data_IF_075201075155
#
_entry.id   IF_075201075155
#
_cell.length_a   1.000
_cell.length_b   1.000
_cell.length_c   1.000
_cell.angle_alpha   90.00
_cell.angle_beta   90.00
_cell.angle_gamma   90.00
#
_symmetry.space_group_name_H-M   'P 1'
#
loop_
_entity.id
_entity.type
_entity.pdbx_description
1 polymer ?
#
# COMPACT_ATOMS: atom_id res chain seq x y z
N UNK A 1 14.28 14.76 -18.84
CA UNK A 1 13.52 14.95 -18.15
C UNK A 1 14.12 13.70 -17.66
N UNK A 2 13.66 13.15 -16.22
CA UNK A 2 13.56 11.74 -16.14
C UNK A 2 12.55 10.76 -16.09
N UNK A 3 12.52 10.34 -17.08
CA UNK A 3 11.70 8.92 -17.30
C UNK A 3 11.55 8.24 -15.90
N UNK A 4 10.71 8.37 -14.87
CA UNK A 4 10.63 7.11 -13.59
C UNK A 4 10.05 6.09 -14.62
N UNK A 5 10.60 4.98 -15.13
CA UNK A 5 9.68 3.64 -15.51
C UNK A 5 8.80 3.97 -14.47
N UNK A 6 7.38 3.98 -14.83
CA UNK A 6 6.23 4.13 -14.42
C UNK A 6 5.81 2.01 -14.27
N UNK A 7 6.51 1.21 -13.17
CA UNK A 7 5.68 0.52 -13.27
C UNK A 7 4.57 0.33 -13.29
N UNK A 8 3.48 -1.30 -13.66
CA UNK A 8 2.71 -1.06 -13.30
C UNK A 8 1.79 -0.75 -12.35
N UNK A 9 2.40 -0.68 -11.08
CA UNK A 9 1.18 -0.13 -10.22
C UNK A 9 1.52 1.24 -10.09
N UNK A 10 2.56 1.89 -10.39
CA UNK A 10 2.21 3.63 -10.61
C UNK A 10 1.63 3.45 -11.46
N UNK A 11 1.02 2.84 -12.95
CA UNK A 11 0.33 3.80 -13.58
C UNK A 11 -0.91 3.42 -13.46
N UNK A 12 -1.46 2.23 -12.47
CA UNK A 12 -3.10 1.48 -11.96
C UNK A 12 -3.22 2.45 -11.34
N UNK A 13 -2.50 2.96 -10.15
CA UNK A 13 -2.86 4.14 -9.09
C UNK A 13 -3.30 5.51 -9.78
N UNK A 14 -2.29 6.04 -10.72
CA UNK A 14 -3.13 7.06 -11.55
C UNK A 14 -3.70 6.95 -11.93
N UNK A 15 -4.49 6.25 -12.93
CA UNK A 15 -5.48 5.75 -13.43
C UNK A 15 -6.68 5.61 -12.80
N UNK A 16 -7.07 5.13 -10.94
CA UNK A 16 -7.54 4.76 -10.34
C UNK A 16 -7.86 6.19 -10.04
N UNK A 17 -7.11 7.30 -9.54
CA UNK A 17 -7.40 8.62 -8.89
C UNK A 17 -7.24 9.43 -9.70
N UNK A 18 -7.30 9.44 -11.22
CA UNK A 18 -7.54 9.98 -11.87
C UNK A 18 -9.45 10.39 -12.25
N UNK A 19 -9.69 8.69 -11.69
CA UNK A 19 -10.97 8.23 -11.73
C UNK A 19 -11.98 8.65 -10.30
N UNK A 20 -11.80 8.33 -9.33
CA UNK A 20 -11.53 8.90 -7.99
C UNK A 20 -12.21 10.22 -8.12
N UNK A 21 -11.60 11.14 -8.87
CA UNK A 21 -11.12 12.56 -8.38
C UNK A 21 -12.29 13.29 -9.88
N UNK A 22 -12.10 12.74 -10.68
CA UNK A 22 -13.14 13.15 -11.88
C UNK A 22 -14.61 12.81 -10.71
N UNK A 23 -15.11 11.71 -10.83
CA UNK A 23 -16.25 11.46 -9.80
C UNK A 23 -16.95 12.15 -8.58
N UNK A 24 -15.67 12.95 -8.60
CA UNK A 24 -16.09 13.55 -7.14
C UNK A 24 -17.14 14.86 -7.24
N UNK A 25 -17.49 15.61 -8.44
CA UNK A 25 -18.13 16.18 -8.66
C UNK A 25 -18.54 17.34 -7.67
N UNK A 26 -17.05 18.50 -7.16
CA UNK A 26 -17.15 19.04 -6.40
C UNK A 26 -17.11 18.83 -4.69
N UNK A 27 -17.23 17.87 -4.54
CA UNK A 27 -17.54 17.38 -3.30
C UNK A 27 -15.70 17.54 -2.49
N UNK A 28 -15.90 17.95 -1.18
CA UNK A 28 -14.79 17.51 -0.63
C UNK A 28 -13.91 16.18 -0.82
N UNK A 29 -12.81 15.66 -1.13
CA UNK A 29 -12.50 14.57 -0.77
C UNK A 29 -12.51 13.89 0.64
N UNK A 30 -12.52 12.74 1.01
CA UNK A 30 -11.37 12.71 2.26
C UNK A 30 -10.12 12.33 1.95
N UNK A 31 -9.14 12.33 3.22
CA UNK A 31 -8.05 12.01 2.98
C UNK A 31 -7.10 11.21 1.76
N UNK A 32 -7.16 11.30 0.85
CA UNK A 32 -6.93 10.44 -0.66
C UNK A 32 -5.33 9.87 -0.08
N UNK A 33 -4.77 10.44 0.71
CA UNK A 33 -3.10 10.03 0.76
C UNK A 33 -3.52 8.91 1.94
N UNK A 34 -4.31 8.75 3.15
CA UNK A 34 -4.03 7.72 4.39
C UNK A 34 -5.37 6.84 3.09
N UNK A 35 -6.11 6.91 2.41
CA UNK A 35 -6.77 5.78 1.37
C UNK A 35 -6.08 5.50 0.60
N UNK A 36 -5.19 5.61 0.14
CA UNK A 36 -4.33 5.27 -0.83
C UNK A 36 -3.09 4.50 -0.19
N UNK A 37 -2.87 5.21 0.78
CA UNK A 37 -1.87 4.35 1.60
C UNK A 37 -2.10 2.78 2.43
N UNK A 38 -3.51 2.58 2.74
CA UNK A 38 -4.33 2.27 3.20
C UNK A 38 -4.35 0.87 2.58
N UNK A 39 -4.74 1.09 0.88
CA UNK A 39 -5.19 0.03 0.19
C UNK A 39 -4.23 -0.75 -0.49
N UNK A 40 -2.90 -0.22 -0.71
CA UNK A 40 -1.50 -0.54 -0.87
C UNK A 40 -0.81 -1.38 -0.01
N UNK A 41 -0.82 -0.77 1.57
CA UNK A 41 -0.39 -1.47 2.17
C UNK A 41 -0.62 -2.90 2.56
N UNK A 42 -2.02 -2.76 2.80
CA UNK A 42 -2.76 -4.17 3.56
C UNK A 42 -2.56 -4.87 2.35
N UNK A 43 -3.00 -5.24 1.32
CA UNK A 43 -2.06 -6.42 0.33
C UNK A 43 -0.63 -6.61 0.48
N UNK A 44 0.21 -5.73 0.17
CA UNK A 44 1.50 -5.59 0.39
C UNK A 44 2.01 -6.46 1.50
N UNK A 45 1.48 -6.13 2.69
CA UNK A 45 1.77 -6.80 4.38
C UNK A 45 1.02 -8.09 3.91
N UNK A 46 0.52 -8.59 3.48
CA UNK A 46 -0.44 -10.19 3.26
C UNK A 46 0.05 -10.89 2.76
N UNK A 47 0.48 -10.21 1.27
CA UNK A 47 1.57 -10.69 0.34
C UNK A 47 2.88 -11.35 0.90
N UNK A 48 3.39 -10.51 1.47
CA UNK A 48 4.74 -10.43 2.50
C UNK A 48 4.80 -11.85 3.57
N UNK A 49 3.57 -11.75 4.48
CA UNK A 49 3.60 -12.82 5.33
C UNK A 49 3.15 -14.08 4.62
N UNK A 50 2.06 -13.77 3.44
CA UNK A 50 1.72 -15.36 2.81
C UNK A 50 3.23 -15.86 2.52
N UNK A 51 3.76 -15.17 1.51
CA UNK A 51 5.11 -15.68 1.03
C UNK A 51 6.34 -15.89 2.08
N UNK A 52 5.77 -15.33 3.33
CA UNK A 52 7.17 -15.50 4.49
C UNK A 52 6.69 -16.77 5.22
N UNK A 53 5.36 -17.46 5.00
CA UNK A 53 4.73 -18.87 5.55
C UNK A 53 4.42 -18.05 7.22
N UNK A 54 3.83 -16.38 7.75
CA UNK A 54 3.78 -16.39 8.62
C UNK A 54 5.00 -15.78 9.74
N UNK A 55 6.05 -16.21 9.04
CA UNK A 55 7.00 -15.62 9.87
C UNK A 55 7.70 -14.11 9.77
N UNK A 56 7.08 -13.22 10.79
CA UNK A 56 7.39 -11.65 10.32
C UNK A 56 8.66 -11.03 10.31
N UNK A 57 9.86 -12.10 10.96
CA UNK A 57 11.44 -11.43 10.75
C UNK A 57 11.38 -11.31 8.72
N UNK A 58 11.25 -13.09 8.45
CA UNK A 58 11.37 -13.12 6.87
C UNK A 58 10.60 -11.90 5.95
N UNK A 59 9.24 -11.87 6.49
CA UNK A 59 8.16 -10.76 5.66
C UNK A 59 9.15 -9.58 6.12
N UNK A 60 9.63 -9.05 6.92
CA UNK A 60 10.21 -7.53 7.45
C UNK A 60 11.92 -7.51 6.52
N UNK A 61 12.59 -9.00 6.44
CA UNK A 61 13.45 -8.54 5.82
C UNK A 61 13.13 -8.30 4.26
N UNK A 62 11.79 -9.20 3.29
CA UNK A 62 11.55 -9.10 1.95
C UNK A 62 10.63 -7.81 1.86
N UNK A 63 10.38 -6.51 2.92
CA UNK A 63 9.98 -6.37 2.85
C UNK A 63 10.86 -4.84 2.79
N UNK A 64 12.02 -4.49 3.14
CA UNK A 64 13.12 -4.40 4.03
C UNK A 64 12.71 -3.23 5.03
N UNK A 65 12.09 -3.88 5.66
CA UNK A 65 11.99 -2.66 6.84
C UNK A 65 12.04 -3.24 8.20
N UNK A 66 12.15 -2.51 9.67
CA UNK A 66 12.08 -2.92 10.83
C UNK A 66 11.23 -4.21 11.49
N UNK A 67 10.93 -5.08 11.56
CA UNK A 67 10.11 -6.12 12.07
C UNK A 67 9.07 -5.77 13.20
N UNK A 68 9.75 -4.37 14.04
CA UNK A 68 8.81 -3.84 14.91
C UNK A 68 8.15 -2.74 13.97
N UNK A 69 8.09 -2.57 13.17
CA UNK A 69 7.61 -1.59 12.11
C UNK A 69 6.66 -2.62 11.74
N UNK A 70 6.99 -3.35 11.05
CA UNK A 70 5.94 -4.13 10.37
C UNK A 70 4.99 -4.81 11.37
N UNK A 71 5.24 -5.38 12.68
CA UNK A 71 4.69 -6.12 13.40
C UNK A 71 3.37 -4.82 14.18
N UNK A 72 3.75 -3.54 14.13
CA UNK A 72 2.88 -2.53 14.43
C UNK A 72 2.19 -2.29 13.39
N UNK A 73 2.33 -2.25 11.83
CA UNK A 73 1.69 -2.04 10.77
C UNK A 73 0.38 -2.96 10.70
N UNK A 74 0.57 -4.55 10.86
CA UNK A 74 -0.19 -5.45 10.86
C UNK A 74 -0.92 -5.11 11.86
N UNK A 75 -0.54 -4.79 12.91
CA UNK A 75 -1.90 -4.84 14.34
C UNK A 75 -2.72 -3.56 13.94
N UNK A 76 -2.04 -2.37 13.31
CA UNK A 76 -2.93 -1.25 12.81
C UNK A 76 -4.00 -2.06 12.03
N UNK A 77 -3.80 -2.52 11.14
CA UNK A 77 -4.67 -2.91 9.73
C UNK A 77 -5.19 -4.07 10.36
N UNK A 78 -5.26 -4.92 11.30
CA UNK A 78 -6.28 -5.84 11.39
C UNK A 78 -5.92 -7.41 10.66
N UNK A 79 -4.26 -7.41 10.38
CA UNK A 79 -4.01 -8.83 9.55
C UNK A 79 -3.71 -9.64 10.24
N UNK A 80 -3.62 -11.06 10.13
CA UNK A 80 -3.43 -12.11 11.62
C UNK A 80 -2.70 -12.89 10.52
#
# INVERSE_FOLDING_TARGET
MNTFNDNEIASCLRKSIEAYLKDLDGERPCSIYEMVIRSVERPLFELAMEYAGGNQTKAAELLGINRNTLRNRLAKQRIK
#
